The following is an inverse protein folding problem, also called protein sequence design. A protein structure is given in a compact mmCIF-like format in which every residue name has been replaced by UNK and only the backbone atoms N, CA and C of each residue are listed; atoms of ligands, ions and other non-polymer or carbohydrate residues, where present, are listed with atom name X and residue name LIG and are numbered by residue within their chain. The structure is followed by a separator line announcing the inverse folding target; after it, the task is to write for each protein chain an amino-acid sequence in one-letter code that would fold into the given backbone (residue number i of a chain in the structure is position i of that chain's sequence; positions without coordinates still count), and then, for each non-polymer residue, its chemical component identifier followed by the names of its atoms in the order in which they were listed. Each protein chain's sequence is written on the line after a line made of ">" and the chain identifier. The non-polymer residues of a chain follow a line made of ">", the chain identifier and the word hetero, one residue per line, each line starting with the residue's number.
data_IF_419922422033
#
_entry.id   IF_419922422033
#
_cell.length_a   1.000
_cell.length_b   1.000
_cell.length_c   1.000
_cell.angle_alpha   90.00
_cell.angle_beta   90.00
_cell.angle_gamma   90.00
#
_symmetry.space_group_name_H-M   'P 1'
#
loop_
_entity.id
_entity.type
_entity.pdbx_description
1 polymer ?
#
# COMPACT_ATOMS: atom_id res chain seq x y z
N UNK A 1 1.47 -12.01 46.81
CA UNK A 1 2.51 -11.72 45.87
C UNK A 1 1.30 -11.57 44.61
N UNK A 2 0.85 -10.36 44.30
CA UNK A 2 0.64 -9.58 42.81
C UNK A 2 1.15 -9.90 41.69
N UNK A 3 0.93 -10.06 40.75
CA UNK A 3 1.81 -10.72 39.45
C UNK A 3 1.05 -9.20 38.74
N UNK A 4 2.17 -8.26 38.39
CA UNK A 4 1.90 -7.07 37.04
C UNK A 4 1.37 -7.50 36.12
N UNK A 5 0.27 -7.44 35.47
CA UNK A 5 -0.66 -7.74 34.46
C UNK A 5 -0.83 -6.69 33.90
N UNK A 6 -0.75 -5.39 33.49
CA UNK A 6 -0.33 -4.21 32.30
C UNK A 6 -0.39 -2.75 32.87
N UNK A 7 0.15 -1.95 32.36
CA UNK A 7 0.00 -0.48 33.28
C UNK A 7 -0.46 0.42 31.64
N UNK A 8 -1.59 0.94 31.92
CA UNK A 8 -2.30 1.67 31.49
C UNK A 8 -1.88 3.22 31.27
N UNK A 9 -1.61 3.93 30.66
CA UNK A 9 -1.38 5.54 30.81
C UNK A 9 -2.07 6.29 29.67
N UNK A 10 -3.13 7.09 30.42
CA UNK A 10 -3.55 7.89 29.45
C UNK A 10 -2.72 9.11 28.47
N UNK A 11 -3.08 9.31 27.59
CA UNK A 11 -2.31 10.24 26.53
C UNK A 11 -3.03 11.48 25.77
N UNK A 12 -2.66 12.60 25.82
CA UNK A 12 -3.36 13.39 24.74
C UNK A 12 -2.78 12.86 23.67
N UNK A 13 -4.05 13.55 22.14
CA UNK A 13 -3.88 12.84 20.99
C UNK A 13 -2.82 13.34 20.27
N UNK A 14 -1.82 14.21 20.95
CA UNK A 14 -0.97 15.06 20.11
C UNK A 14 0.58 14.30 20.29
N UNK A 15 0.22 13.45 21.36
CA UNK A 15 1.68 12.35 22.33
C UNK A 15 1.53 11.06 21.21
N UNK A 16 0.23 10.95 20.38
CA UNK A 16 0.47 9.57 20.25
C UNK A 16 1.39 9.55 19.13
N UNK A 17 2.04 8.46 19.40
CA UNK A 17 3.32 8.11 18.21
C UNK A 17 2.53 8.53 16.36
N UNK A 18 3.12 8.91 15.78
CA UNK A 18 3.01 9.11 14.45
C UNK A 18 2.78 7.74 13.36
N UNK A 19 3.22 6.70 13.81
CA UNK A 19 3.04 5.46 13.25
C UNK A 19 1.42 5.06 13.83
N UNK A 20 0.75 5.36 15.10
CA UNK A 20 -0.47 5.29 15.47
C UNK A 20 -1.51 6.43 14.95
N UNK A 21 -1.05 7.50 15.09
CA UNK A 21 -2.07 8.39 14.08
C UNK A 21 -1.72 8.48 12.22
N UNK A 22 -1.25 7.94 11.80
CA UNK A 22 -1.11 7.72 10.52
C UNK A 22 -1.83 6.38 10.32
N UNK A 23 -1.91 5.36 11.06
CA UNK A 23 -2.67 3.82 11.09
C UNK A 23 -4.17 4.23 11.66
N UNK A 24 -4.63 5.44 12.49
CA UNK A 24 -6.13 5.93 12.16
C UNK A 24 -6.16 6.47 11.35
N UNK A 25 -5.61 7.67 10.21
CA UNK A 25 -6.25 8.80 9.64
C UNK A 25 -6.11 8.23 8.20
N UNK A 26 -6.08 6.51 8.28
CA UNK A 26 -6.05 5.57 7.17
C UNK A 26 -7.18 4.80 7.11
N UNK A 27 -7.56 4.58 8.44
CA UNK A 27 -8.92 3.62 8.92
C UNK A 27 -10.31 3.82 8.46
N UNK A 28 -11.18 3.20 8.75
CA UNK A 28 -11.90 3.51 8.13
C UNK A 28 -12.62 4.69 9.58
N UNK A 29 -11.92 4.82 10.55
CA UNK A 29 -12.29 5.97 11.78
C UNK A 29 -11.66 6.96 11.35
N UNK A 30 -11.49 7.42 10.17
CA UNK A 30 -10.38 8.96 9.95
C UNK A 30 -11.18 9.69 9.98
N UNK A 31 -12.70 10.02 9.47
CA UNK A 31 -13.58 10.86 9.68
C UNK A 31 -14.42 10.76 11.07
N UNK A 32 -13.58 9.80 11.93
CA UNK A 32 -14.40 10.40 13.51
C UNK A 32 -13.47 10.82 14.31
N UNK A 33 -14.19 11.68 15.31
CA UNK A 33 -13.36 12.29 16.46
C UNK A 33 -12.62 11.58 17.11
N UNK A 34 -11.68 11.44 17.51
CA UNK A 34 -10.94 10.84 18.97
C UNK A 34 -11.30 11.78 20.02
N UNK A 35 -11.75 10.93 21.07
CA UNK A 35 -12.39 11.32 22.04
C UNK A 35 -11.74 10.80 23.44
N UNK A 36 -10.49 10.18 23.24
CA UNK A 36 -9.69 9.51 24.02
C UNK A 36 -8.99 8.85 23.64
N UNK A 37 -7.60 9.21 24.31
CA UNK A 37 -6.25 7.93 23.69
C UNK A 37 -5.70 6.87 25.26
N UNK A 38 -5.22 6.17 24.70
CA UNK A 38 -4.87 5.44 25.90
C UNK A 38 -3.36 4.83 25.82
N UNK A 39 -2.45 4.25 25.90
CA UNK A 39 -1.03 3.69 25.85
C UNK A 39 -1.10 2.29 26.67
N UNK A 40 -0.74 0.84 26.52
CA UNK A 40 -0.89 -0.09 27.45
C UNK A 40 0.12 -1.08 27.00
N UNK A 41 1.02 -1.07 27.76
CA UNK A 41 2.13 -2.51 28.27
C UNK A 41 1.62 -3.16 28.83
N UNK A 42 1.66 -4.79 28.68
CA UNK A 42 1.44 -5.57 29.40
C UNK A 42 2.34 -6.25 29.86
N UNK A 43 2.27 -7.62 30.59
CA UNK A 43 3.02 -8.73 31.38
C UNK A 43 3.42 -9.54 30.18
N UNK A 44 2.86 -9.79 29.18
CA UNK A 44 3.05 -10.73 27.83
C UNK A 44 4.20 -9.73 26.79
N UNK A 45 4.96 -8.55 27.05
CA UNK A 45 5.60 -7.81 26.45
C UNK A 45 4.91 -7.14 25.51
N UNK A 46 3.33 -7.31 25.03
CA UNK A 46 2.71 -5.98 24.12
C UNK A 46 2.12 -4.97 24.44
N UNK A 47 2.84 -3.94 23.63
CA UNK A 47 2.94 -3.02 23.57
C UNK A 47 1.45 -1.91 22.34
N UNK A 48 0.40 -1.25 22.89
CA UNK A 48 -0.82 -0.93 22.19
C UNK A 48 -0.99 0.15 22.31
N UNK A 49 -1.86 1.45 21.81
CA UNK A 49 -2.71 2.20 21.90
C UNK A 49 -4.16 1.91 21.44
N UNK A 50 -5.10 2.06 23.09
CA UNK A 50 -6.17 2.10 22.44
C UNK A 50 -7.10 4.00 22.36
N UNK A 51 -7.78 3.94 20.99
CA UNK A 51 -7.93 4.69 20.80
C UNK A 51 -10.11 5.19 21.25
N UNK A 52 -10.36 6.08 21.68
CA UNK A 52 -11.85 6.05 21.89
C UNK A 52 -12.25 7.09 20.86
N UNK A 53 -12.67 6.59 19.47
CA UNK A 53 -13.38 7.09 18.34
C UNK A 53 -15.03 7.50 18.72
N UNK A 54 -15.26 9.22 18.21
CA UNK A 54 -16.72 9.64 18.60
C UNK A 54 -17.25 9.92 17.48
N UNK A 55 -18.22 9.20 16.40
CA UNK A 55 -19.11 9.73 15.88
C UNK A 55 -20.50 10.42 16.23
N UNK A 56 -21.70 10.62 15.03
CA UNK A 56 -22.99 10.50 15.84
C UNK A 56 -24.05 9.34 16.33
N UNK A 57 -23.29 8.45 16.10
CA UNK A 57 -23.98 7.39 16.31
C UNK A 57 -23.56 6.54 17.94
N UNK A 58 -22.53 7.12 18.52
CA UNK A 58 -21.69 7.00 19.65
C UNK A 58 -19.97 6.93 19.89
N UNK A 59 -19.94 6.19 21.08
CA UNK A 59 -18.38 5.90 20.93
C UNK A 59 -17.97 4.49 20.95
N UNK A 60 -16.77 4.54 20.04
CA UNK A 60 -16.02 2.68 19.85
C UNK A 60 -14.55 3.33 20.47
N UNK A 61 -14.28 1.83 21.03
CA UNK A 61 -12.96 1.71 21.06
C UNK A 61 -12.56 0.83 19.72
N UNK A 62 -10.87 1.41 19.60
CA UNK A 62 -9.86 0.91 18.51
C UNK A 62 -8.68 0.82 18.84
N UNK A 63 -7.95 -0.64 18.98
CA UNK A 63 -6.64 -0.43 19.56
C UNK A 63 -5.77 -0.88 17.99
N UNK A 64 -4.52 0.01 18.64
CA UNK A 64 -3.66 0.11 17.37
C UNK A 64 -2.47 -0.64 18.21
N UNK A 65 -1.86 -1.74 17.65
CA UNK A 65 -0.62 -2.04 17.83
C UNK A 65 0.89 -1.06 17.33
N UNK A 66 1.83 -1.17 18.14
CA UNK A 66 2.99 -0.51 17.99
C UNK A 66 3.64 -0.50 16.52
N UNK A 67 3.41 -1.15 15.67
CA UNK A 67 3.47 -1.53 14.31
C UNK A 67 2.48 -0.37 13.99
N UNK A 68 1.20 -0.07 13.97
CA UNK A 68 0.11 1.04 13.38
C UNK A 68 -0.74 -0.18 12.63
N UNK A 69 -0.64 -1.24 12.73
CA UNK A 69 -1.64 -2.55 12.95
C UNK A 69 -2.86 -2.16 13.98
N UNK A 70 -4.24 -1.86 13.27
CA UNK A 70 -5.44 -1.90 13.52
C UNK A 70 -6.14 -2.87 14.33
N UNK A 71 -6.89 -2.83 15.16
CA UNK A 71 -7.85 -3.84 15.70
C UNK A 71 -9.13 -3.81 16.61
N UNK A 72 -9.93 -4.03 16.07
CA UNK A 72 -11.15 -3.74 16.87
C UNK A 72 -11.68 -4.29 18.53
N UNK A 73 -11.24 -3.77 19.32
CA UNK A 73 -11.95 -3.91 21.22
C UNK A 73 -12.94 -5.07 20.60
N UNK A 74 -13.62 -4.79 19.73
CA UNK A 74 -14.89 -6.21 19.77
C UNK A 74 -14.26 -7.59 19.82
N UNK A 75 -13.37 -7.99 19.40
CA UNK A 75 -12.66 -8.98 18.93
C UNK A 75 -11.79 -9.88 20.40
N UNK A 76 -11.44 -8.70 21.35
CA UNK A 76 -10.93 -8.98 22.56
C UNK A 76 -11.59 -10.27 23.58
N UNK A 77 -12.85 -11.01 23.27
CA UNK A 77 -13.25 -11.52 24.12
C UNK A 77 -13.15 -12.56 23.80
N UNK A 78 -13.15 -13.15 22.05
CA UNK A 78 -12.73 -14.37 21.51
C UNK A 78 -11.40 -14.70 21.90
N UNK A 79 -11.08 -15.94 22.55
CA UNK A 79 -10.18 -16.19 22.44
C UNK A 79 -8.96 -16.15 21.15
N UNK A 80 -8.07 -15.64 20.79
CA UNK A 80 -7.43 -15.71 19.88
C UNK A 80 -6.68 -16.87 19.37
N UNK A 81 -7.54 -17.93 19.17
CA UNK A 81 -6.28 -19.87 18.24
C UNK A 81 -5.53 -19.09 17.44
N UNK A 82 -4.14 -19.22 17.76
CA UNK A 82 -3.37 -18.99 17.61
C UNK A 82 -2.93 -19.86 16.08
N UNK A 83 -3.75 -19.26 14.89
CA UNK A 83 -3.96 -19.67 13.86
C UNK A 83 -2.66 -19.34 13.34
N UNK A 84 -2.51 -20.42 13.43
CA UNK A 84 -0.55 -21.26 12.65
C UNK A 84 -0.79 -20.82 10.97
N UNK A 85 0.33 -20.41 10.88
CA UNK A 85 1.22 -20.21 9.72
C UNK A 85 0.76 -18.67 8.85
N UNK A 86 1.55 -17.65 8.96
CA UNK A 86 1.74 -16.65 7.96
C UNK A 86 1.29 -16.78 6.49
N UNK A 87 0.44 -17.05 6.12
CA UNK A 87 -0.75 -16.38 5.13
C UNK A 87 -2.01 -15.93 5.20
N UNK A 88 -1.33 -15.14 4.33
CA UNK A 88 -2.57 -14.21 4.22
C UNK A 88 -4.08 -14.70 3.70
N UNK A 89 -4.98 -14.64 4.42
CA UNK A 89 -6.30 -15.37 4.57
C UNK A 89 -6.43 -16.13 2.71
N UNK A 90 -6.61 -17.60 2.73
CA UNK A 90 -6.84 -18.43 1.82
C UNK A 90 -7.77 -18.20 0.55
N UNK A 91 -7.99 -17.00 0.97
CA UNK A 91 -9.08 -16.26 -0.44
C UNK A 91 -8.47 -15.19 -1.45
N UNK A 92 -7.11 -14.71 -0.78
CA UNK A 92 -6.36 -13.54 -1.39
C UNK A 92 -7.21 -12.27 -1.62
N UNK A 93 -8.58 -12.17 -0.71
CA UNK A 93 -9.29 -11.10 -0.66
C UNK A 93 -8.77 -10.32 0.72
N UNK A 94 -8.82 -8.91 0.63
CA UNK A 94 -8.53 -8.01 1.95
C UNK A 94 -10.13 -7.37 2.37
N UNK A 95 -9.63 -7.50 3.67
CA UNK A 95 -10.86 -5.86 4.12
C UNK A 95 -10.18 -5.01 3.88
N UNK A 96 -10.87 -3.83 3.88
CA UNK A 96 -9.99 -2.06 3.86
C UNK A 96 -9.71 -1.97 4.79
N UNK A 97 -9.27 -2.48 6.39
CA UNK A 97 -8.68 -2.26 7.28
C UNK A 97 -7.23 -3.19 6.66
N UNK A 98 -7.29 -4.41 5.99
CA UNK A 98 -5.95 -4.86 5.64
C UNK A 98 -5.45 -4.71 4.79
N UNK A 99 -5.51 -3.45 3.94
CA UNK A 99 -5.21 -3.18 2.40
C UNK A 99 -4.21 -2.16 3.15
N UNK A 100 -3.90 -1.36 4.17
CA UNK A 100 -2.54 -0.89 4.69
C UNK A 100 -1.58 -1.84 5.52
N UNK A 101 -1.64 -3.11 5.94
CA UNK A 101 -0.81 -4.01 6.50
C UNK A 101 -0.29 -4.68 5.21
N UNK A 102 -1.43 -5.21 3.71
CA UNK A 102 -1.03 -5.61 3.25
C UNK A 102 0.53 -4.78 2.45
N UNK A 103 0.01 -3.85 2.22
CA UNK A 103 0.62 -2.89 1.96
C UNK A 103 2.46 -2.48 2.11
N UNK A 104 2.11 -2.24 3.21
CA UNK A 104 3.68 -1.79 4.09
C UNK A 104 4.45 -3.53 4.37
N UNK A 105 4.14 -4.89 4.48
CA UNK A 105 4.33 -6.22 4.32
C UNK A 105 5.35 -5.95 3.05
N UNK A 106 4.30 -5.76 1.94
CA UNK A 106 5.08 -5.89 0.67
C UNK A 106 6.09 -4.90 0.05
N UNK A 107 5.86 -3.78 0.75
CA UNK A 107 6.97 -2.58 0.15
C UNK A 107 7.50 -2.24 1.70
N UNK A 108 8.36 -2.60 2.60
CA UNK A 108 8.40 -2.39 3.59
C UNK A 108 9.38 -1.22 3.41
N UNK A 109 10.45 -0.59 2.80
CA UNK A 109 11.00 0.26 2.59
C UNK A 109 10.10 2.00 1.90
N UNK A 110 8.93 1.25 1.56
CA UNK A 110 8.25 2.47 1.15
C UNK A 110 7.34 3.25 2.15
N UNK A 111 7.22 4.76 2.30
CA UNK A 111 6.31 5.10 2.69
C UNK A 111 4.89 5.50 2.20
N UNK A 112 3.80 4.87 2.69
CA UNK A 112 2.28 5.35 2.46
C UNK A 112 1.91 6.78 1.96
N UNK A 113 1.55 7.30 1.42
CA UNK A 113 1.65 8.82 0.90
C UNK A 113 0.24 9.23 1.02
N UNK A 114 -0.55 8.23 0.26
CA UNK A 114 -2.31 8.12 0.20
C UNK A 114 -2.62 6.88 0.10
N UNK A 115 -4.04 6.51 0.55
CA UNK A 115 -5.08 5.54 0.65
C UNK A 115 -6.07 5.83 0.22
N UNK A 116 -6.47 5.15 -1.19
CA UNK A 116 -8.08 5.71 -1.52
C UNK A 116 -8.67 4.99 -1.40
N UNK A 117 -10.29 5.15 -1.24
CA UNK A 117 -11.27 3.78 -1.72
C UNK A 117 -12.63 4.51 -2.16
N UNK A 118 -12.86 3.50 -3.47
CA UNK A 118 -14.12 3.81 -3.83
C UNK A 118 -14.87 2.72 -4.06
N UNK A 119 -16.30 3.04 -4.95
CA UNK A 119 -17.06 1.12 -4.99
C UNK A 119 -16.63 0.54 -6.05
N UNK A 120 -15.76 0.98 -6.52
CA UNK A 120 -14.97 -0.02 -7.35
C UNK A 120 -13.63 -0.45 -7.17
N UNK A 121 -12.58 0.31 -5.92
CA UNK A 121 -11.39 -0.51 -5.68
C UNK A 121 -11.15 0.55 -4.71
N UNK A 122 -9.70 0.46 -4.42
CA UNK A 122 -8.25 0.69 -3.88
C UNK A 122 -7.43 1.47 -4.24
N UNK A 123 -7.07 2.33 -3.98
CA UNK A 123 -5.49 2.18 -4.20
C UNK A 123 -4.64 3.41 -3.30
N UNK A 124 -3.45 2.64 -3.25
CA UNK A 124 -2.21 3.22 -2.47
C UNK A 124 -1.72 3.59 -2.90
N UNK A 125 -0.73 5.01 -3.02
CA UNK A 125 0.28 5.97 -3.43
C UNK A 125 1.31 5.63 -2.25
N UNK A 126 2.48 5.54 -2.69
CA UNK A 126 3.57 5.10 -2.13
C UNK A 126 4.94 6.14 -2.21
N UNK A 127 5.72 6.54 -1.78
CA UNK A 127 7.11 6.99 -2.03
C UNK A 127 7.74 5.79 -1.84
N UNK A 128 9.19 5.46 -2.66
CA UNK A 128 10.72 5.09 -1.91
C UNK A 128 11.49 5.76 -2.74
N UNK A 129 12.80 5.91 -2.53
CA UNK A 129 13.93 6.40 -2.85
C UNK A 129 13.93 5.77 -4.21
N UNK A 130 13.81 6.60 -5.10
CA UNK A 130 14.03 6.74 -7.14
C UNK A 130 12.76 6.30 -7.45
N UNK A 131 11.82 6.04 -7.06
CA UNK A 131 10.00 5.88 -7.52
C UNK A 131 8.64 6.40 -6.77
N UNK A 132 8.13 6.10 -7.49
CA UNK A 132 6.29 6.36 -6.70
C UNK A 132 5.80 4.87 -7.02
N UNK A 133 5.27 4.07 -5.92
CA UNK A 133 4.23 3.15 -6.44
C UNK A 133 3.09 3.67 -6.19
N UNK A 134 2.11 2.54 -7.19
CA UNK A 134 0.98 2.81 -6.54
C UNK A 134 0.36 1.25 -6.66
N UNK A 135 -0.33 1.17 -5.94
CA UNK A 135 -0.94 -0.13 -5.61
C UNK A 135 -2.37 -0.31 -5.53
N UNK A 136 -3.18 -1.29 -6.80
CA UNK A 136 -4.35 -1.08 -7.01
C UNK A 136 -5.27 -2.15 -6.27
N UNK A 137 -6.24 -2.18 -6.45
CA UNK A 137 -7.18 -3.28 -5.58
C UNK A 137 -8.39 -3.30 -6.55
N UNK A 138 -9.17 -4.32 -6.81
CA UNK A 138 -10.37 -4.24 -7.21
C UNK A 138 -11.33 -4.52 -5.89
N UNK A 139 -12.98 -4.08 -6.19
CA UNK A 139 -13.60 -4.19 -5.04
C UNK A 139 -14.05 -5.03 -5.35
N UNK A 140 -14.56 -6.55 -4.79
CA UNK A 140 -15.18 -7.96 -4.80
C UNK A 140 -16.54 -7.96 -4.00
N UNK A 141 -16.90 -8.38 -3.97
CA UNK A 141 -18.50 -8.89 -2.88
C UNK A 141 -17.75 -9.58 -1.63
N UNK A 142 -16.73 -10.25 -1.48
CA UNK A 142 -15.86 -10.72 -0.62
C UNK A 142 -14.54 -10.18 -0.04
N UNK A 143 -14.40 -8.29 -0.62
CA UNK A 143 -13.41 -7.76 -0.41
C UNK A 143 -12.48 -7.30 -1.27
N UNK A 144 -11.10 -6.55 -1.20
CA UNK A 144 -10.90 -5.96 -1.72
C UNK A 144 -9.54 -6.98 -2.58
N UNK A 145 -9.10 -7.30 -3.59
CA UNK A 145 -8.17 -8.19 -4.31
C UNK A 145 -7.31 -7.26 -5.19
N UNK A 146 -6.00 -7.32 -4.47
CA UNK A 146 -4.86 -6.63 -5.09
C UNK A 146 -4.92 -7.37 -6.76
N UNK A 147 -4.74 -6.31 -7.21
CA UNK A 147 -4.45 -6.15 -9.16
C UNK A 147 -3.32 -6.18 -9.52
N UNK A 148 -2.70 -5.12 -8.87
CA UNK A 148 -1.33 -4.80 -10.00
C UNK A 148 -0.78 -3.72 -8.86
N UNK A 149 0.83 -3.50 -9.13
CA UNK A 149 1.74 -2.49 -8.94
C UNK A 149 2.41 -2.14 -9.82
N UNK A 150 2.41 -0.83 -9.82
CA UNK A 150 2.69 0.40 -11.06
C UNK A 150 4.07 0.93 -10.02
N UNK A 151 5.42 0.78 -10.32
CA UNK A 151 6.70 2.14 -10.20
C UNK A 151 6.33 3.11 -11.49
N UNK A 152 6.20 4.37 -11.05
CA UNK A 152 6.73 5.00 -12.07
C UNK A 152 8.20 5.46 -11.55
N UNK A 153 9.06 5.23 -12.46
CA UNK A 153 10.76 5.44 -12.55
C UNK A 153 11.09 6.88 -13.48
N UNK A 154 12.10 7.40 -12.45
CA UNK A 154 12.83 8.51 -12.64
C UNK A 154 13.64 8.18 -14.31
N UNK A 155 12.99 8.80 -15.21
CA UNK A 155 13.72 8.60 -16.51
C UNK A 155 15.05 9.42 -17.10
N UNK A 156 15.47 10.33 -15.85
CA UNK A 156 16.99 10.77 -15.91
C UNK A 156 17.85 9.78 -15.12
N UNK A 157 17.22 8.87 -14.56
CA UNK A 157 17.53 7.87 -13.85
C UNK A 157 17.50 6.31 -14.37
N UNK A 158 18.34 5.87 -15.03
CA UNK A 158 18.05 4.68 -16.18
C UNK A 158 18.71 3.99 -15.92
N UNK A 159 19.45 3.83 -14.32
CA UNK A 159 20.26 2.65 -13.71
C UNK A 159 19.41 1.74 -12.98
N UNK A 160 18.24 2.13 -13.03
CA UNK A 160 17.33 1.18 -12.30
C UNK A 160 17.36 0.14 -13.52
N UNK A 161 16.93 0.70 -15.15
CA UNK A 161 16.13 -0.08 -16.00
C UNK A 161 16.56 -0.96 -16.44
N UNK A 162 16.58 -2.67 -16.48
CA UNK A 162 17.45 -3.80 -16.98
C UNK A 162 18.39 -2.52 -18.67
N UNK A 163 19.03 -3.21 -19.14
CA UNK A 163 19.90 -2.90 -20.44
C UNK A 163 19.67 -3.25 -20.99
N UNK A 164 18.45 -4.75 -21.24
CA UNK A 164 17.96 -5.22 -22.50
C UNK A 164 16.92 -4.35 -22.71
N UNK A 165 16.23 -3.76 -21.51
CA UNK A 165 15.27 -2.50 -22.12
C UNK A 165 15.50 -1.61 -22.77
N UNK A 166 16.57 -0.74 -22.13
CA UNK A 166 16.86 0.38 -22.90
C UNK A 166 17.74 -0.02 -24.33
N UNK A 167 18.19 -1.25 -24.54
CA UNK A 167 18.99 -1.31 -25.90
C UNK A 167 17.74 -1.76 -26.61
N UNK A 168 16.71 -1.96 -26.58
CA UNK A 168 15.42 -2.34 -27.39
C UNK A 168 14.43 -0.94 -27.96
N UNK A 169 14.61 -0.12 -26.55
CA UNK A 169 13.91 0.99 -26.48
C UNK A 169 14.90 2.66 -27.56
N UNK A 170 16.26 2.30 -27.11
CA UNK A 170 17.32 2.91 -28.18
C UNK A 170 17.03 2.31 -29.35
N UNK A 171 17.07 0.83 -29.69
CA UNK A 171 17.56 0.80 -31.18
C UNK A 171 15.88 1.27 -31.90
N UNK A 172 14.98 0.58 -31.45
CA UNK A 172 13.42 0.46 -31.72
C UNK A 172 13.27 1.67 -31.92
N UNK A 173 13.23 2.68 -31.19
CA UNK A 173 12.59 3.96 -30.88
C UNK A 173 13.32 5.06 -30.94
N UNK A 174 14.87 5.43 -31.76
CA UNK A 174 15.83 6.32 -31.71
C UNK A 174 15.40 7.63 -31.80
N UNK A 175 13.86 7.61 -32.97
CA UNK A 175 13.45 8.95 -33.00
C UNK A 175 12.71 9.83 -32.42
N UNK A 176 12.58 8.79 -30.62
CA UNK A 176 11.36 9.04 -29.82
C UNK A 176 12.32 9.65 -28.92
N UNK A 177 11.26 10.74 -28.17
CA UNK A 177 11.66 10.84 -26.77
C UNK A 177 10.81 9.86 -25.32
N UNK A 178 11.41 9.30 -24.91
CA UNK A 178 10.84 8.88 -23.22
C UNK A 178 10.29 9.85 -22.64
N UNK A 179 8.57 9.57 -22.62
CA UNK A 179 8.52 10.86 -22.05
C UNK A 179 8.11 10.36 -20.24
N UNK A 180 7.51 8.67 -20.34
CA UNK A 180 7.60 8.21 -18.86
C UNK A 180 8.09 6.53 -19.13
N UNK A 181 8.61 5.99 -18.16
CA UNK A 181 8.53 4.83 -17.84
C UNK A 181 8.69 4.07 -16.74
N UNK A 182 7.37 2.97 -16.74
CA UNK A 182 6.74 2.22 -15.78
C UNK A 182 7.35 0.98 -15.79
N UNK A 183 7.29 0.43 -14.45
CA UNK A 183 7.49 -0.83 -14.06
C UNK A 183 6.40 -1.45 -13.50
N UNK A 184 5.67 -2.64 -13.91
CA UNK A 184 4.05 -3.03 -13.75
C UNK A 184 4.81 -4.54 -13.27
N UNK A 185 3.94 -4.86 -12.11
CA UNK A 185 3.53 -6.08 -11.47
C UNK A 185 2.78 -6.19 -11.55
N UNK A 186 1.63 -7.46 -12.42
CA UNK A 186 -0.01 -7.75 -12.46
C UNK A 186 0.15 -8.83 -11.25
N UNK A 187 -0.98 -9.03 -10.91
CA UNK A 187 -1.43 -10.18 -9.96
C UNK A 187 -1.57 -11.54 -10.48
N UNK A 188 -1.79 -11.78 -11.89
CA UNK A 188 -2.31 -12.46 -12.57
C UNK A 188 -0.92 -12.83 -13.92
N UNK A 189 -0.63 -11.88 -14.21
CA UNK A 189 0.30 -12.12 -15.57
C UNK A 189 1.97 -11.80 -14.96
N UNK A 190 2.80 -12.11 -15.84
CA UNK A 190 4.37 -11.87 -16.14
C UNK A 190 4.35 -10.04 -15.57
N UNK A 191 5.60 -9.72 -15.27
CA UNK A 191 6.04 -8.31 -14.83
C UNK A 191 6.49 -7.94 -16.09
N UNK A 192 5.70 -6.62 -16.20
CA UNK A 192 6.91 -5.70 -18.01
C UNK A 192 7.25 -4.43 -17.55
N UNK A 193 7.88 -3.75 -18.46
CA UNK A 193 7.74 -2.19 -18.28
C UNK A 193 6.90 -2.03 -19.36
N UNK A 194 6.49 -0.89 -19.16
CA UNK A 194 5.19 0.43 -20.18
C UNK A 194 6.08 1.42 -20.04
N UNK A 195 6.67 1.88 -21.48
CA UNK A 195 7.13 2.93 -22.13
C UNK A 195 6.24 3.89 -23.10
N UNK A 196 6.14 5.65 -22.45
CA UNK A 196 5.57 6.03 -23.33
C UNK A 196 6.59 7.15 -23.91
N UNK A 197 6.14 7.08 -25.62
CA UNK A 197 7.44 7.55 -26.07
C UNK A 197 6.18 8.47 -27.05
N UNK A 198 7.37 9.79 -27.38
CA UNK A 198 6.60 10.91 -28.41
C UNK A 198 7.73 11.03 -29.80
N UNK A 199 7.21 10.79 -30.81
CA UNK A 199 8.03 11.45 -32.08
C UNK A 199 8.50 12.66 -32.05
N UNK A 200 9.97 12.47 -32.19
CA UNK A 200 10.71 14.04 -32.18
C UNK A 200 9.95 15.15 -33.47
N UNK A 201 10.06 14.02 -34.62
CA UNK A 201 9.19 15.09 -35.87
C UNK A 201 8.03 15.32 -35.77
N UNK A 202 7.02 13.59 -35.71
CA UNK A 202 5.37 13.75 -35.90
C UNK A 202 5.14 13.66 -34.59
N UNK A 203 5.31 14.18 -33.79
CA UNK A 203 4.79 14.73 -32.21
C UNK A 203 3.42 13.50 -31.84
N UNK A 204 3.69 12.62 -32.67
CA UNK A 204 2.69 11.48 -32.24
C UNK A 204 3.44 10.52 -31.18
N UNK A 205 2.74 9.73 -30.48
CA UNK A 205 2.87 9.38 -29.30
C UNK A 205 2.65 7.59 -29.34
N UNK A 206 3.37 7.15 -28.88
CA UNK A 206 3.34 5.33 -28.80
C UNK A 206 3.51 4.93 -27.28
N UNK A 207 3.17 3.75 -27.05
CA UNK A 207 2.99 3.03 -25.81
C UNK A 207 3.69 1.80 -26.19
N UNK A 208 4.59 1.19 -25.62
CA UNK A 208 5.46 -0.01 -25.78
C UNK A 208 5.17 -0.75 -24.16
N UNK A 209 4.55 -1.80 -24.44
CA UNK A 209 5.36 -2.96 -23.16
C UNK A 209 5.98 -3.56 -23.60
N UNK A 210 6.99 -3.93 -22.52
CA UNK A 210 8.49 -4.89 -23.09
C UNK A 210 8.48 -6.08 -21.73
N UNK A 211 9.07 -7.02 -21.60
CA UNK A 211 9.49 -7.80 -20.95
C UNK A 211 10.70 -7.25 -20.31
N UNK A 212 10.85 -8.32 -19.17
CA UNK A 212 12.04 -7.92 -18.43
C UNK A 212 13.43 -8.56 -19.39
N UNK A 213 13.46 -9.33 -20.71
CA UNK A 213 13.97 -9.42 -21.22
C UNK A 213 14.68 -8.24 -22.71
N UNK A 214 13.42 -7.41 -22.02
CA UNK A 214 13.16 -6.29 -23.78
C UNK A 214 13.11 -6.71 -24.88
N UNK A 215 12.19 -7.47 -24.81
CA UNK A 215 11.21 -8.14 -25.89
C UNK A 215 9.91 -7.47 -25.58
N UNK A 216 9.58 -6.89 -27.04
CA UNK A 216 8.05 -6.08 -27.42
C UNK A 216 7.41 -7.15 -27.24
N UNK A 217 6.36 -6.85 -26.15
CA UNK A 217 5.09 -7.52 -26.08
C UNK A 217 3.81 -7.07 -26.65
N UNK A 218 3.98 -5.85 -26.32
CA UNK A 218 2.53 -4.96 -27.08
C UNK A 218 2.95 -3.62 -27.69
N UNK A 219 2.52 -2.92 -28.54
CA UNK A 219 2.86 -1.34 -29.23
C UNK A 219 1.79 -0.66 -29.46
N UNK A 220 1.33 0.11 -28.76
CA UNK A 220 -0.29 1.06 -28.84
C UNK A 220 -0.06 2.35 -29.28
N UNK A 221 -0.35 2.96 -30.58
CA UNK A 221 -0.01 3.83 -30.92
C UNK A 221 -1.12 3.64 -32.41
N UNK A 222 -1.24 5.68 -32.74
CA UNK A 222 -1.86 5.93 -33.99
C UNK A 222 -0.20 5.92 -34.92
N UNK A 223 -0.23 5.10 -35.93
CA UNK A 223 0.32 5.17 -37.14
C UNK A 223 -0.11 6.73 -37.57
#
# INVERSE_FOLDING_TARGET
>A
EGNWLSTQTQLHTDELPEAALAAFRFSDYADRRIDGAEEYFTADDEHYYVLTVKDRFGKQEIRIDEDGTLSNRGDLNDPVQPDDDGQAGSTGYLSKTEIGAFVRQRYPEATIVALTHDDKGAEAELSCPGAKIKVRFDFRPQGYLWTESEWDLDIRDTSAVPASVRATLDASYADYRLNFLKYVEPASADNYYEAGLKSVQTKQTVKVKLDEQGSILVEYGKH
#
